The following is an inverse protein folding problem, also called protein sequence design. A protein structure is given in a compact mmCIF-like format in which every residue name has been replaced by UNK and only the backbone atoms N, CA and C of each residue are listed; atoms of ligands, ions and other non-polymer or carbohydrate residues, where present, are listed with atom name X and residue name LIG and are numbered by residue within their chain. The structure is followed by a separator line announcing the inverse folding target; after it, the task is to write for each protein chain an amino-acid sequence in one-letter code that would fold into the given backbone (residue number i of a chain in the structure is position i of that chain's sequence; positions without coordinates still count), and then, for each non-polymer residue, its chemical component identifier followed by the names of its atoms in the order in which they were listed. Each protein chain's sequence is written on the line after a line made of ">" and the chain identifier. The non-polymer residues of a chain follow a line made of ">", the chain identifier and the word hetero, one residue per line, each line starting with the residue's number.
data_IF_037861606248
#
_entry.id   IF_037861606248
#
_cell.length_a   1.000
_cell.length_b   1.000
_cell.length_c   1.000
_cell.angle_alpha   90.00
_cell.angle_beta   90.00
_cell.angle_gamma   90.00
#
_symmetry.space_group_name_H-M   'P 1'
#
loop_
_entity.id
_entity.type
_entity.pdbx_description
1 polymer ?
#
# COMPACT_ATOMS: atom_id res chain seq x y z
N UNK A 1 -22.54 -2.05 -17.81
CA UNK A 1 -22.10 -2.26 -16.67
C UNK A 1 -20.51 -2.99 -16.23
N UNK A 2 -19.71 -3.21 -17.30
CA UNK A 2 -18.51 -3.88 -16.88
C UNK A 2 -17.29 -3.01 -16.64
N UNK A 3 -17.33 -1.89 -16.16
CA UNK A 3 -16.63 -0.89 -15.50
C UNK A 3 -16.60 -1.13 -14.36
N UNK A 4 -17.60 -1.10 -13.57
CA UNK A 4 -17.66 -1.10 -12.32
C UNK A 4 -17.38 -2.35 -11.30
N UNK A 5 -17.64 -3.23 -12.45
CA UNK A 5 -16.36 -4.08 -11.72
C UNK A 5 -15.14 -4.47 -12.15
N UNK A 6 -14.62 -3.96 -12.62
CA UNK A 6 -13.05 -3.63 -13.07
C UNK A 6 -12.15 -3.02 -11.90
N UNK A 7 -13.31 -1.65 -11.63
CA UNK A 7 -13.00 -0.79 -10.19
C UNK A 7 -12.78 -1.61 -9.43
N UNK A 8 -13.79 -2.46 -8.62
CA UNK A 8 -14.00 -3.17 -7.83
C UNK A 8 -12.88 -4.49 -7.41
N UNK A 9 -12.28 -4.96 -8.40
CA UNK A 9 -10.87 -5.62 -8.74
C UNK A 9 -10.02 -4.97 -8.48
N UNK A 10 -9.33 -3.87 -9.07
CA UNK A 10 -8.32 -2.95 -8.78
C UNK A 10 -8.45 -2.68 -7.27
N UNK A 11 -9.36 -2.15 -6.88
CA UNK A 11 -9.28 -2.10 -5.49
C UNK A 11 -8.93 -3.02 -4.63
N UNK A 12 -9.63 -4.00 -4.90
CA UNK A 12 -9.24 -5.81 -4.14
C UNK A 12 -8.07 -6.01 -4.46
N UNK A 13 -7.24 -6.21 -5.81
CA UNK A 13 -6.09 -6.25 -5.97
C UNK A 13 -4.60 -5.41 -4.81
N UNK A 14 -5.23 -4.12 -4.89
CA UNK A 14 -4.77 -2.85 -4.35
C UNK A 14 -4.54 -3.49 -2.32
N UNK A 15 -5.81 -3.71 -2.03
CA UNK A 15 -5.90 -3.86 -0.66
C UNK A 15 -5.57 -5.74 -0.61
N UNK A 16 -5.17 -6.52 -1.32
CA UNK A 16 -4.49 -7.57 -1.00
C UNK A 16 -3.50 -7.16 -0.95
N UNK A 17 -2.63 -6.38 -2.03
CA UNK A 17 -1.22 -6.02 -1.52
C UNK A 17 -1.00 -5.59 -0.52
N UNK A 18 -1.42 -4.53 -0.28
CA UNK A 18 -1.67 -3.34 0.94
C UNK A 18 -1.47 -4.29 2.29
N UNK A 19 -2.23 -5.73 2.33
CA UNK A 19 -2.25 -6.89 3.34
C UNK A 19 -0.84 -7.35 3.45
N UNK A 20 -0.95 -7.65 2.02
CA UNK A 20 0.66 -8.79 1.98
C UNK A 20 2.09 -7.54 2.58
N UNK A 21 1.65 -6.57 1.87
CA UNK A 21 2.98 -5.24 2.53
C UNK A 21 3.33 -5.39 3.85
N UNK A 22 1.78 -5.34 4.41
CA UNK A 22 2.01 -4.67 6.11
C UNK A 22 1.68 -5.90 6.97
N UNK A 23 1.09 -7.10 6.75
CA UNK A 23 1.31 -8.13 7.42
C UNK A 23 2.07 -9.39 6.68
N UNK A 24 3.08 -8.85 5.90
CA UNK A 24 4.02 -10.12 5.12
C UNK A 24 5.39 -10.46 6.34
N UNK A 25 5.65 -11.41 6.71
CA UNK A 25 7.13 -11.54 7.57
C UNK A 25 8.57 -10.52 7.01
N UNK A 26 7.98 -10.22 5.92
CA UNK A 26 8.89 -8.97 5.24
C UNK A 26 9.27 -7.80 5.93
N UNK A 27 8.25 -7.40 6.71
CA UNK A 27 8.39 -6.39 7.85
C UNK A 27 9.04 -6.62 9.08
N UNK A 28 9.33 -8.14 9.18
CA UNK A 28 10.45 -8.05 10.27
C UNK A 28 11.60 -7.82 9.85
N UNK A 29 11.96 -8.50 8.49
CA UNK A 29 13.28 -7.55 8.16
C UNK A 29 13.70 -5.96 8.33
N UNK A 30 12.33 -5.19 8.02
CA UNK A 30 12.50 -3.83 8.84
C UNK A 30 13.08 -3.47 10.01
N UNK A 31 12.39 -4.53 11.24
CA UNK A 31 12.88 -4.41 12.20
C UNK A 31 14.31 -4.54 12.81
N UNK A 32 14.59 -5.32 11.94
CA UNK A 32 16.29 -5.52 11.87
C UNK A 32 16.98 -4.98 11.17
N UNK A 33 16.62 -4.22 10.37
CA UNK A 33 17.58 -3.45 10.01
C UNK A 33 17.44 -1.47 10.50
N UNK A 34 17.42 -1.64 11.35
CA UNK A 34 17.40 -0.57 12.77
C UNK A 34 16.96 0.80 12.47
N UNK A 35 17.57 2.00 12.65
CA UNK A 35 17.49 3.10 12.41
C UNK A 35 17.84 4.17 11.40
N UNK A 36 17.24 4.69 10.65
CA UNK A 36 17.41 5.36 9.41
C UNK A 36 17.30 6.85 9.75
N UNK A 37 18.10 8.13 9.66
CA UNK A 37 18.02 9.08 9.52
C UNK A 37 17.60 9.42 11.58
N UNK A 38 17.71 8.53 12.11
CA UNK A 38 17.49 8.39 13.70
C UNK A 38 16.16 8.00 13.91
N UNK A 39 15.68 7.61 12.87
CA UNK A 39 13.77 7.13 13.03
C UNK A 39 13.90 5.49 12.37
N UNK A 40 13.10 4.83 12.95
CA UNK A 40 12.86 3.40 12.76
C UNK A 40 12.78 3.21 11.57
N UNK A 41 13.43 2.54 10.82
CA UNK A 41 13.27 2.23 9.03
C UNK A 41 11.95 1.40 8.77
N UNK A 42 11.37 0.59 10.04
CA UNK A 42 9.98 -0.12 9.84
C UNK A 42 8.95 1.01 10.59
N UNK A 43 9.45 2.61 10.74
CA UNK A 43 8.30 3.75 10.70
C UNK A 43 8.17 3.92 9.36
N UNK A 44 9.42 4.20 8.70
CA UNK A 44 9.58 4.83 7.87
C UNK A 44 8.48 4.04 6.46
N UNK A 45 8.79 2.29 6.88
CA UNK A 45 8.54 1.56 5.61
C UNK A 45 6.91 1.68 6.00
N UNK A 46 6.23 1.77 7.05
CA UNK A 46 4.83 2.07 7.48
C UNK A 46 4.25 3.15 6.81
N UNK A 47 4.96 3.82 6.82
CA UNK A 47 4.22 5.74 6.12
C UNK A 47 3.97 5.79 4.90
N UNK A 48 5.10 5.02 4.43
CA UNK A 48 5.62 5.11 3.11
C UNK A 48 4.55 3.90 2.31
N UNK A 49 4.11 3.00 2.44
CA UNK A 49 3.59 1.84 2.22
C UNK A 49 2.14 2.72 1.68
N UNK A 50 1.65 3.20 2.76
CA UNK A 50 -0.04 3.60 3.31
C UNK A 50 -0.16 4.71 2.44
N UNK A 51 0.93 5.82 2.33
CA UNK A 51 0.45 6.70 1.80
C UNK A 51 0.59 6.11 -0.14
N UNK A 52 1.10 5.14 -0.40
CA UNK A 52 1.42 5.03 -1.41
C UNK A 52 0.38 4.22 -2.36
N UNK A 53 -0.48 3.41 -1.07
CA UNK A 53 -2.23 2.81 -1.33
C UNK A 53 -2.91 3.92 -1.43
N UNK A 54 -2.98 4.98 -0.38
CA UNK A 54 -3.54 5.80 -0.36
C UNK A 54 -3.71 6.56 -1.98
N UNK A 55 -2.51 6.91 -2.88
CA UNK A 55 -2.09 7.55 -3.55
C UNK A 55 -2.87 6.77 -5.20
N UNK A 56 -2.15 5.16 -4.92
CA UNK A 56 -2.77 4.02 -5.86
C UNK A 56 -4.46 4.32 -5.88
N UNK A 57 -5.04 4.53 -4.54
CA UNK A 57 -6.37 3.97 -4.65
C UNK A 57 -7.10 5.56 -4.92
N UNK A 58 -6.56 6.46 -4.76
CA UNK A 58 -7.09 8.29 -5.11
C UNK A 58 -6.65 8.17 -6.77
N UNK A 59 -6.07 7.49 -7.23
CA UNK A 59 -5.08 7.19 -8.66
C UNK A 59 -6.56 6.72 -9.72
N UNK A 60 -6.86 5.15 -8.71
CA UNK A 60 -7.54 4.52 -9.53
C UNK A 60 -8.65 4.91 -9.73
N UNK A 61 -9.39 5.45 -8.35
CA UNK A 61 -10.64 6.48 -8.42
C UNK A 61 -10.98 7.26 -9.72
N UNK A 62 -10.29 8.28 -9.55
CA UNK A 62 -9.60 9.80 -10.51
C UNK A 62 -9.94 8.95 -12.08
N UNK A 63 -9.15 8.23 -12.14
CA UNK A 63 -9.42 7.71 -13.49
C UNK A 63 -10.31 6.63 -13.95
N UNK A 64 -11.53 6.56 -12.81
CA UNK A 64 -12.57 5.91 -13.34
C UNK A 64 -13.83 7.24 -13.40
N UNK A 65 -13.80 7.55 -13.11
CA UNK A 65 -14.46 9.51 -12.97
C UNK A 65 -14.49 9.75 -14.37
N UNK A 66 -13.18 10.05 -14.87
CA UNK A 66 -13.17 10.40 -16.59
C UNK A 66 -13.53 9.51 -17.19
#
# INVERSE_FOLDING_TARGET
>A
MPRATLLRQRLLLLFLGGMLLLFSPLVMQFETLGRWLGAPVLLIYLFVTWAALIAIAAWIVSRTRD
#
